data_IF_590625843665
#
_entry.id   IF_590625843665
#
_cell.length_a   1.000
_cell.length_b   1.000
_cell.length_c   1.000
_cell.angle_alpha   90.00
_cell.angle_beta   90.00
_cell.angle_gamma   90.00
#
_symmetry.space_group_name_H-M   'P 1'
#
loop_
_entity.id
_entity.type
_entity.pdbx_description
1 polymer ?
#
# COMPACT_ATOMS: atom_id res chain seq x y z
N UNK A 1 8.79 6.73 -9.96
CA UNK A 1 7.61 6.08 -9.88
C UNK A 1 7.71 6.11 -8.28
N UNK A 2 6.15 6.25 -7.88
CA UNK A 2 5.56 6.69 -6.71
C UNK A 2 4.83 5.51 -6.02
N UNK A 3 5.40 4.46 -5.00
CA UNK A 3 4.34 3.87 -4.51
C UNK A 3 3.91 4.59 -3.55
N UNK A 4 2.20 4.03 -3.14
CA UNK A 4 1.42 5.17 -1.71
C UNK A 4 0.71 4.03 -1.24
N UNK A 5 1.41 3.88 0.11
CA UNK A 5 0.18 2.90 1.31
C UNK A 5 -0.58 4.00 1.71
N UNK A 6 -2.24 3.37 1.89
CA UNK A 6 -3.12 4.25 2.31
C UNK A 6 -3.11 3.18 3.53
N UNK A 7 -2.92 3.91 4.91
CA UNK A 7 -2.16 2.55 6.36
C UNK A 7 -3.29 3.05 7.35
N UNK A 8 -3.45 2.44 8.15
CA UNK A 8 -4.17 2.74 9.91
C UNK A 8 -3.02 2.21 10.84
N UNK A 9 -2.73 3.50 11.63
CA UNK A 9 -1.69 3.00 12.33
C UNK A 9 -2.09 1.67 13.27
N UNK A 10 -2.51 1.68 13.60
CA UNK A 10 -3.46 0.55 14.63
C UNK A 10 -3.52 -0.66 13.74
N UNK A 11 -3.17 -1.05 12.77
CA UNK A 11 -3.43 -2.14 11.76
C UNK A 11 -2.09 -2.61 11.67
N UNK A 12 -2.03 -4.09 12.31
CA UNK A 12 -0.80 -4.99 11.60
C UNK A 12 -0.55 -5.42 10.69
N UNK A 13 -1.38 -5.32 8.90
CA UNK A 13 -1.11 -5.56 8.03
C UNK A 13 -0.64 -4.41 7.10
N UNK A 14 -0.64 -3.00 7.74
CA UNK A 14 -0.51 -2.19 7.71
C UNK A 14 1.29 -2.19 7.38
N UNK A 15 1.64 -2.48 8.78
CA UNK A 15 2.87 -2.53 9.48
C UNK A 15 3.94 -3.34 8.98
N UNK A 16 2.68 -4.69 8.64
CA UNK A 16 3.83 -5.56 7.99
C UNK A 16 3.91 -5.39 6.65
N UNK A 17 3.39 -4.38 5.96
CA UNK A 17 3.05 -4.41 4.41
C UNK A 17 4.57 -3.52 3.83
N UNK A 18 4.43 -2.27 4.86
CA UNK A 18 5.54 -1.51 5.07
C UNK A 18 6.92 -2.39 5.22
N UNK A 19 7.21 -2.88 6.16
CA UNK A 19 8.54 -3.83 6.34
C UNK A 19 8.47 -4.62 4.94
N UNK A 20 7.91 -5.10 4.30
CA UNK A 20 8.06 -5.91 3.51
C UNK A 20 8.94 -5.30 2.14
N UNK A 21 7.86 -4.11 2.18
CA UNK A 21 8.03 -3.40 1.00
C UNK A 21 9.75 -2.73 1.78
N UNK A 22 9.88 -2.44 2.65
CA UNK A 22 11.22 -1.44 3.03
C UNK A 22 12.24 -2.53 2.73
N UNK A 23 12.11 -4.47 3.38
CA UNK A 23 13.04 -5.33 3.05
C UNK A 23 13.30 -5.27 1.67
N UNK A 24 12.77 -5.49 0.56
CA UNK A 24 12.46 -5.26 -0.81
C UNK A 24 13.00 -4.32 -1.29
N UNK A 25 13.87 -2.92 -0.87
CA UNK A 25 13.90 -1.96 -1.37
C UNK A 25 13.31 -1.16 -2.17
N UNK A 26 11.88 -1.31 -1.79
CA UNK A 26 10.58 -0.50 -2.58
C UNK A 26 10.75 0.94 -1.91
N UNK A 27 10.83 2.31 -2.48
CA UNK A 27 10.49 3.00 -1.58
C UNK A 27 8.70 3.08 -1.94
N UNK A 28 8.10 3.89 -0.66
CA UNK A 28 6.99 4.06 -0.66
C UNK A 28 6.59 5.65 0.08
N UNK A 29 5.62 6.27 -0.24
CA UNK A 29 5.00 7.00 0.83
C UNK A 29 4.10 6.95 1.42
N UNK A 30 3.58 7.23 2.64
CA UNK A 30 2.29 6.34 3.56
C UNK A 30 1.13 7.85 3.70
N UNK A 31 0.26 7.41 3.26
CA UNK A 31 -1.20 8.32 3.62
C UNK A 31 -1.62 7.47 4.99
N UNK A 32 -1.97 8.35 6.08
CA UNK A 32 -2.48 8.13 7.35
C UNK A 32 -4.19 8.13 7.17
N UNK A 33 -5.24 7.09 6.95
CA UNK A 33 -6.35 7.56 6.81
C UNK A 33 -7.25 8.03 7.86
N UNK A 34 -6.18 7.65 8.86
CA UNK A 34 -7.49 8.64 10.24
C UNK A 34 -7.30 10.21 9.89
N UNK A 35 -6.15 10.50 9.24
CA UNK A 35 -5.74 11.96 9.45
C UNK A 35 -6.25 12.78 7.89
N UNK A 36 -7.16 11.93 7.27
CA UNK A 36 -7.23 12.03 5.56
C UNK A 36 -8.73 11.42 5.42
N UNK A 37 -9.91 11.91 5.99
CA UNK A 37 -10.97 11.09 5.29
C UNK A 37 -11.65 11.16 4.16
N UNK A 38 -10.97 12.03 3.59
CA UNK A 38 -11.55 12.60 1.99
C UNK A 38 -10.83 11.35 1.36
N UNK A 39 -9.23 10.83 1.50
CA UNK A 39 -8.95 9.65 1.27
C UNK A 39 -9.23 8.61 1.16
N UNK A 40 -9.79 8.18 2.45
CA UNK A 40 -10.79 7.52 3.15
C UNK A 40 -11.92 6.73 2.32
N UNK A 41 -12.49 7.96 1.95
CA UNK A 41 -14.00 7.95 0.92
C UNK A 41 -13.61 7.47 -0.83
N UNK A 42 -12.62 7.83 -1.07
CA UNK A 42 -11.85 7.69 -2.54
C UNK A 42 -11.65 6.09 -2.49
N UNK A 43 -11.32 5.46 -1.62
CA UNK A 43 -10.29 4.17 -1.52
C UNK A 43 -11.42 3.98 -1.17
N UNK A 44 -12.76 3.67 -0.74
CA UNK A 44 -13.77 2.89 -0.74
C UNK A 44 -14.97 2.78 -1.79
N UNK A 45 -15.00 3.91 -2.33
CA UNK A 45 -15.72 4.11 -3.48
C UNK A 45 -14.82 3.27 -4.83
N UNK A 46 -13.34 2.84 -4.42
CA UNK A 46 -13.03 2.10 -5.67
C UNK A 46 -12.86 0.89 -5.46
N UNK A 47 -13.53 0.36 -4.48
CA UNK A 47 -13.79 -1.19 -4.21
C UNK A 47 -12.77 -1.75 -3.49
N UNK A 48 -11.86 -1.03 -2.85
CA UNK A 48 -10.44 -1.50 -2.01
C UNK A 48 -10.84 -1.02 -1.09
N UNK A 49 -11.53 -2.64 0.04
CA UNK A 49 -12.50 -2.29 1.20
C UNK A 49 -11.73 -3.07 2.18
N UNK A 50 -10.04 -3.38 1.93
CA UNK A 50 -9.16 -3.68 3.07
C UNK A 50 -7.99 -2.81 3.23
N UNK A 51 -7.78 -2.61 4.48
CA UNK A 51 -6.21 -1.65 4.77
C UNK A 51 -5.58 -3.13 4.92
N UNK A 52 -3.83 -2.49 4.31
CA UNK A 52 -3.54 -1.70 3.67
C UNK A 52 -4.16 -1.21 2.10
N UNK A 53 -4.36 -0.23 1.85
CA UNK A 53 -4.24 -0.08 0.19
C UNK A 53 -3.38 -0.02 -0.17
N UNK A 54 -2.88 -0.24 -1.22
CA UNK A 54 -1.35 -0.22 -2.18
C UNK A 54 -1.53 0.53 -3.70
N UNK A 55 -0.79 1.70 -3.92
CA UNK A 55 -1.26 2.55 -4.95
C UNK A 55 0.37 2.37 -5.99
N UNK A 56 0.64 1.70 -7.26
CA UNK A 56 2.00 2.06 -7.25
C UNK A 56 1.37 2.54 -9.26
N UNK A 57 2.33 2.55 -10.05
CA UNK A 57 1.87 3.31 -11.69
C UNK A 57 1.33 2.16 -12.46
N UNK A 58 1.47 0.92 -12.03
CA UNK A 58 1.23 -0.51 -12.69
C UNK A 58 0.15 -1.11 -11.94
N UNK A 59 0.07 -1.41 -11.01
CA UNK A 59 -0.78 -1.94 -9.97
C UNK A 59 -1.76 -1.71 -8.76
N UNK A 60 -2.38 -1.82 -8.31
CA UNK A 60 -3.08 -1.48 -7.32
C UNK A 60 -3.71 -2.78 -6.37
N UNK A 61 -3.62 -2.64 -5.42
CA UNK A 61 -4.23 -3.43 -4.40
C UNK A 61 -4.56 -3.39 -2.63
N UNK A 62 -5.34 -4.10 -2.16
CA UNK A 62 -5.92 -3.99 -1.10
C UNK A 62 -5.58 -5.16 -0.38
N UNK A 63 -5.13 -5.12 1.27
CA UNK A 63 -4.92 -6.11 2.22
C UNK A 63 -3.54 -6.61 2.19
N UNK A 64 -2.82 -7.36 2.66
CA UNK A 64 -1.05 -7.82 2.76
C UNK A 64 -0.93 -8.73 1.91
N UNK A 65 -0.23 -8.54 0.94
CA UNK A 65 -0.42 -9.69 -0.20
C UNK A 65 1.64 -9.13 -0.62
N UNK A 66 2.07 -10.28 -0.47
CA UNK A 66 3.54 -10.51 -0.06
C UNK A 66 3.72 -10.96 -1.46
N UNK A 67 2.70 -11.63 -2.19
CA UNK A 67 3.27 -11.83 -3.54
C UNK A 67 3.04 -10.76 -4.68
N UNK A 68 2.17 -10.03 -4.25
CA UNK A 68 2.05 -8.94 -5.10
C UNK A 68 3.17 -7.93 -4.71
N UNK A 69 3.89 -8.10 -3.25
CA UNK A 69 4.72 -6.74 -3.44
C UNK A 69 5.92 -7.29 -4.13
N UNK A 70 6.09 -8.89 -3.83
CA UNK A 70 7.41 -9.08 -4.45
C UNK A 70 7.59 -9.14 -6.20
N UNK A 71 6.26 -9.01 -6.46
CA UNK A 71 6.07 -9.09 -7.76
C UNK A 71 6.57 -7.41 -8.34
N UNK A 72 6.23 -6.27 -7.69
CA UNK A 72 6.20 -5.04 -7.49
C UNK A 72 8.10 -4.87 -7.55
N UNK A 73 8.33 -5.19 -6.46
CA UNK A 73 9.75 -4.97 -6.06
C UNK A 73 10.67 -5.52 -7.33
N UNK A 74 10.09 -6.65 -8.29
CA UNK A 74 10.44 -7.03 -9.08
C UNK A 74 10.85 -6.17 -10.43
N UNK A 75 9.45 -5.72 -10.26
CA UNK A 75 9.33 -4.57 -11.66
C UNK A 75 10.26 -3.19 -11.54
N UNK A 76 10.57 -3.15 -10.05
CA UNK A 76 11.32 -1.93 -10.01
C UNK A 76 13.22 -2.29 -10.16
N UNK A 77 13.27 -3.26 -9.99
CA UNK A 77 14.79 -3.95 -9.97
C UNK A 77 15.74 -3.71 -11.76
N UNK A 78 14.47 -4.42 -12.59
CA UNK A 78 14.69 -4.15 -14.05
C UNK A 78 15.21 -2.73 -14.42
#
# INVERSE_FOLDING_TARGET
MTVTVFTNPSNPQCEATEQELAKLGVRYDTVDLTKNPSNFEQIKNSGLKQIPVVISPNSSWSGHRPDLIRQLAQSFAA
#
